data_IF_536878121394
#
_entry.id   IF_536878121394
#
_cell.length_a   1.000
_cell.length_b   1.000
_cell.length_c   1.000
_cell.angle_alpha   90.00
_cell.angle_beta   90.00
_cell.angle_gamma   90.00
#
_symmetry.space_group_name_H-M   'P 1'
#
loop_
_entity.id
_entity.type
_entity.pdbx_description
1 polymer ?
#
# COMPACT_ATOMS: atom_id res chain seq x y z
N UNK A 1 32.92 -9.91 22.19
CA UNK A 1 31.89 -10.14 21.39
C UNK A 1 30.78 -9.72 21.92
N UNK A 2 29.89 -9.23 21.16
CA UNK A 2 28.15 -8.98 22.18
C UNK A 2 27.67 -9.72 20.71
N UNK A 3 27.11 -10.61 21.12
CA UNK A 3 26.08 -11.68 20.58
C UNK A 3 25.03 -11.01 20.40
N UNK A 4 24.92 -10.73 19.04
CA UNK A 4 23.89 -9.53 18.14
C UNK A 4 22.55 -10.58 18.24
N UNK A 5 21.70 -10.47 19.08
CA UNK A 5 20.74 -10.96 19.37
C UNK A 5 20.20 -10.81 18.49
N UNK A 6 19.60 -12.00 17.40
CA UNK A 6 18.36 -11.60 16.44
C UNK A 6 16.93 -11.95 16.86
N UNK A 7 15.96 -10.70 16.46
CA UNK A 7 14.48 -10.82 16.60
C UNK A 7 13.84 -10.68 15.30
N UNK A 8 12.57 -11.28 15.47
CA UNK A 8 11.43 -10.91 14.77
C UNK A 8 11.88 -9.62 13.69
N UNK A 9 11.51 -8.41 14.25
CA UNK A 9 11.73 -6.94 14.31
C UNK A 9 13.43 -6.81 13.15
N UNK A 10 14.45 -6.95 13.49
CA UNK A 10 15.76 -7.27 13.00
C UNK A 10 15.47 -8.07 11.46
N UNK A 11 14.98 -9.27 11.58
CA UNK A 11 14.78 -10.05 10.51
C UNK A 11 13.77 -8.97 9.43
N UNK A 12 12.69 -8.91 9.76
CA UNK A 12 11.77 -8.19 9.13
C UNK A 12 12.39 -6.34 8.27
N UNK A 13 12.99 -5.98 9.30
CA UNK A 13 13.92 -4.39 9.17
C UNK A 13 14.94 -4.35 8.01
N UNK A 14 16.02 -5.72 8.41
CA UNK A 14 16.61 -6.18 6.84
C UNK A 14 16.35 -6.77 5.74
N UNK A 15 15.17 -7.54 5.90
CA UNK A 15 14.65 -7.53 4.79
C UNK A 15 13.49 -6.41 3.54
N UNK A 16 13.42 -5.45 4.90
CA UNK A 16 12.80 -3.90 3.95
C UNK A 16 14.04 -3.65 3.03
N UNK A 17 14.87 -3.68 4.23
CA UNK A 17 15.98 -3.13 3.34
C UNK A 17 17.00 -3.12 2.11
N UNK A 18 16.17 -4.65 1.67
CA UNK A 18 16.97 -5.82 1.14
C UNK A 18 15.98 -5.26 0.09
N UNK A 19 14.63 -5.19 -0.12
CA UNK A 19 13.63 -4.74 -0.84
C UNK A 19 14.06 -3.23 -1.17
N UNK A 20 14.40 -2.70 -1.03
CA UNK A 20 14.66 -0.91 -1.16
C UNK A 20 15.81 -1.14 -1.93
N UNK A 21 16.69 -1.95 -1.76
CA UNK A 21 17.95 -2.20 -2.71
C UNK A 21 17.69 -2.80 -4.26
N UNK A 22 16.54 -3.23 -4.45
CA UNK A 22 15.49 -4.30 -5.39
C UNK A 22 16.87 -5.68 -5.40
N UNK A 23 17.46 -5.97 -4.37
CA UNK A 23 18.14 -7.51 -3.90
C UNK A 23 17.31 -8.71 -3.91
N UNK A 24 17.71 -9.35 -4.67
CA UNK A 24 17.05 -11.17 -4.58
C UNK A 24 16.74 -11.45 -3.22
N UNK A 25 16.05 -11.98 -3.41
CA UNK A 25 14.88 -11.82 -1.40
C UNK A 25 15.09 -13.68 -1.44
N UNK A 26 15.90 -14.02 -0.75
CA UNK A 26 15.81 -15.17 -0.01
C UNK A 26 16.55 -15.42 1.19
N UNK A 27 16.44 -16.51 2.44
CA UNK A 27 16.78 -16.83 3.13
C UNK A 27 18.05 -16.72 3.42
N UNK A 28 18.76 -16.94 2.40
CA UNK A 28 20.28 -16.87 2.47
C UNK A 28 21.29 -15.90 1.99
N UNK A 29 20.16 -14.72 1.39
CA UNK A 29 20.68 -13.42 1.18
C UNK A 29 20.54 -12.74 2.10
N UNK A 30 19.12 -13.17 2.94
CA UNK A 30 18.61 -11.99 4.06
C UNK A 30 19.92 -12.78 5.58
N UNK A 31 20.14 -14.19 5.64
CA UNK A 31 20.77 -14.84 6.74
C UNK A 31 22.80 -13.72 6.24
N UNK A 32 22.58 -13.60 5.37
CA UNK A 32 24.28 -13.25 5.02
C UNK A 32 24.35 -11.76 5.44
N UNK A 33 23.41 -11.03 5.22
CA UNK A 33 23.20 -9.84 5.87
C UNK A 33 23.16 -9.52 7.00
N UNK A 34 22.86 -10.41 7.64
CA UNK A 34 21.79 -10.06 9.45
C UNK A 34 23.57 -10.27 10.04
N UNK A 35 24.39 -11.42 9.32
CA UNK A 35 25.93 -12.17 9.39
C UNK A 35 25.58 -13.13 10.92
N UNK A 36 24.27 -13.96 9.46
CA UNK A 36 23.72 -15.14 10.78
C UNK A 36 23.63 -16.11 9.65
N UNK A 37 23.09 -17.77 10.33
CA UNK A 37 23.25 -18.74 8.91
C UNK A 37 21.69 -18.88 8.75
N UNK A 38 21.62 -19.54 7.46
CA UNK A 38 20.16 -19.39 7.08
C UNK A 38 19.08 -20.06 8.46
N UNK A 39 19.70 -21.14 8.81
CA UNK A 39 19.37 -21.97 9.60
C UNK A 39 18.27 -20.78 11.05
N UNK A 40 18.91 -19.86 11.38
CA UNK A 40 18.93 -18.93 12.62
C UNK A 40 17.44 -17.92 12.07
N UNK A 41 16.64 -18.63 10.76
CA UNK A 41 15.79 -17.80 10.51
C UNK A 41 14.47 -18.46 10.67
N UNK A 42 14.29 -19.85 10.45
CA UNK A 42 13.44 -20.56 10.42
C UNK A 42 12.80 -20.71 12.32
N UNK A 43 13.13 -20.50 13.14
CA UNK A 43 12.63 -20.25 14.23
C UNK A 43 11.82 -18.87 14.40
N UNK A 44 11.97 -18.05 13.05
CA UNK A 44 10.95 -16.70 13.07
C UNK A 44 9.89 -16.80 11.91
N UNK A 45 10.13 -17.49 10.85
CA UNK A 45 9.83 -17.59 9.95
C UNK A 45 9.62 -18.68 9.64
N UNK A 46 8.87 -19.58 8.83
CA UNK A 46 8.73 -20.76 8.23
C UNK A 46 9.48 -20.70 6.74
N UNK A 47 9.74 -20.23 5.85
CA UNK A 47 9.72 -19.96 4.69
C UNK A 47 9.41 -18.16 4.35
N UNK A 48 10.29 -17.81 3.35
CA UNK A 48 10.73 -16.61 2.81
C UNK A 48 9.29 -15.94 2.13
N UNK A 49 8.23 -16.70 1.68
CA UNK A 49 6.65 -16.32 1.71
C UNK A 49 5.88 -16.11 3.15
N UNK A 50 6.52 -16.52 4.02
CA UNK A 50 5.50 -16.29 5.10
C UNK A 50 6.36 -14.72 5.48
N UNK A 51 7.84 -14.69 5.49
CA UNK A 51 8.08 -13.13 6.14
C UNK A 51 7.33 -12.24 5.13
N UNK A 52 7.26 -12.67 3.79
CA UNK A 52 6.67 -11.93 2.99
C UNK A 52 5.75 -11.04 3.31
N UNK A 53 4.37 -12.09 3.47
CA UNK A 53 3.55 -11.98 3.92
C UNK A 53 3.58 -10.88 5.26
N UNK A 54 4.18 -11.19 5.79
CA UNK A 54 4.17 -10.14 7.34
C UNK A 54 4.68 -9.10 6.62
N UNK A 55 5.41 -8.68 5.97
CA UNK A 55 5.93 -7.29 5.41
C UNK A 55 5.01 -6.98 5.24
N UNK A 56 3.92 -7.43 4.00
CA UNK A 56 2.75 -7.07 3.27
C UNK A 56 1.86 -6.38 4.85
N UNK A 57 1.63 -7.24 5.90
CA UNK A 57 0.51 -7.02 6.65
C UNK A 57 0.76 -5.76 7.51
N UNK A 58 2.59 -5.49 7.81
CA UNK A 58 3.08 -4.98 9.07
C UNK A 58 3.19 -3.60 7.87
N UNK A 59 3.43 -3.52 6.95
CA UNK A 59 2.98 -1.95 5.29
C UNK A 59 1.53 -1.33 5.53
N UNK A 60 0.63 -2.60 4.90
CA UNK A 60 -0.96 -2.26 5.43
C UNK A 60 -1.78 -1.11 7.05
N UNK A 61 -0.52 -2.46 7.50
CA UNK A 61 -1.61 -1.85 8.97
C UNK A 61 -0.76 -0.49 9.21
N UNK A 62 0.38 -0.04 8.76
CA UNK A 62 0.79 1.37 8.92
C UNK A 62 -0.01 2.29 8.36
N UNK A 63 -0.27 1.78 6.92
CA UNK A 63 -0.85 2.49 6.30
C UNK A 63 -2.73 2.75 6.61
N UNK A 64 -3.16 1.78 6.81
CA UNK A 64 -4.33 1.51 7.99
C UNK A 64 -4.43 2.49 9.12
N UNK A 65 -3.27 2.69 10.11
CA UNK A 65 -2.94 3.68 11.44
C UNK A 65 -2.99 5.39 10.61
N UNK A 66 -2.64 5.36 9.55
CA UNK A 66 -2.35 6.21 9.27
C UNK A 66 -3.65 7.42 8.63
N UNK A 67 -4.31 5.92 7.37
CA UNK A 67 -5.22 6.84 7.75
C UNK A 67 -6.83 6.63 8.24
N UNK A 68 -6.51 6.67 9.72
CA UNK A 68 -7.68 6.44 10.91
C UNK A 68 -7.30 8.24 11.23
N UNK A 69 -5.96 8.09 11.22
CA UNK A 69 -5.33 9.45 12.09
C UNK A 69 -5.44 10.71 11.04
N UNK A 70 -5.50 10.55 10.07
CA UNK A 70 -5.01 11.50 8.84
C UNK A 70 -6.56 11.99 8.50
N UNK A 71 -7.48 11.32 8.27
CA UNK A 71 -8.67 11.17 8.06
C UNK A 71 -9.70 11.87 8.74
N UNK A 72 -9.32 11.49 10.43
CA UNK A 72 -10.37 12.06 11.02
C UNK A 72 -10.86 13.45 11.23
N UNK A 73 -12.15 13.22 11.17
CA UNK A 73 -13.22 14.25 10.80
C UNK A 73 -13.68 14.71 9.46
N UNK A 74 -12.89 14.20 8.51
CA UNK A 74 -13.25 13.89 6.98
C UNK A 74 -13.89 12.81 6.78
N UNK A 75 -14.98 13.57 5.74
CA UNK A 75 -16.04 12.64 5.31
C UNK A 75 -16.29 12.58 3.81
N UNK A 76 -17.05 11.80 2.99
CA UNK A 76 -17.51 12.23 1.48
C UNK A 76 -16.66 12.35 0.39
N UNK A 77 -16.33 13.35 -0.27
CA UNK A 77 -15.48 13.46 -1.72
C UNK A 77 -14.51 14.13 -1.03
N UNK A 78 -14.37 14.92 0.28
CA UNK A 78 -13.17 14.87 0.87
C UNK A 78 -12.01 14.62 1.18
N UNK A 79 -12.63 13.38 2.05
CA UNK A 79 -12.52 12.10 2.70
C UNK A 79 -11.36 11.15 1.69
N UNK A 80 -12.20 10.97 0.39
CA UNK A 80 -11.66 9.98 -0.88
C UNK A 80 -10.62 11.12 -1.43
N UNK A 81 -10.83 12.43 -1.86
CA UNK A 81 -9.50 13.18 -2.16
C UNK A 81 -8.36 12.68 -1.33
N UNK A 82 -8.74 13.22 0.04
CA UNK A 82 -7.30 13.29 1.04
C UNK A 82 -6.76 11.46 1.40
N UNK A 83 -7.55 10.36 1.11
CA UNK A 83 -7.19 9.39 1.37
C UNK A 83 -6.27 8.91 -0.15
N UNK A 84 -7.19 9.32 -1.08
CA UNK A 84 -5.80 9.24 -2.10
C UNK A 84 -4.47 9.83 -2.39
N UNK A 85 -4.70 10.82 -1.71
CA UNK A 85 -3.13 12.08 -1.43
C UNK A 85 -2.36 10.99 -0.36
N UNK A 86 -2.58 10.59 0.61
CA UNK A 86 -2.15 9.75 1.33
C UNK A 86 -1.60 8.43 0.77
N UNK A 87 -2.26 8.03 -0.23
CA UNK A 87 -1.84 6.46 -0.63
C UNK A 87 -0.54 6.87 -1.54
N UNK A 88 -0.87 7.77 -2.52
CA UNK A 88 0.14 8.48 -3.49
C UNK A 88 1.57 8.74 -2.53
N UNK A 89 1.13 9.73 -1.49
CA UNK A 89 2.67 9.96 -1.04
C UNK A 89 3.77 8.65 -0.63
N UNK A 90 2.53 7.75 0.51
CA UNK A 90 3.20 6.59 1.29
C UNK A 90 3.73 6.12 0.16
N UNK A 91 3.09 5.06 -0.86
CA UNK A 91 3.69 4.76 -2.12
C UNK A 91 4.44 5.08 -2.99
N UNK A 92 4.51 6.37 -3.17
CA UNK A 92 6.15 6.76 -4.11
C UNK A 92 7.34 7.01 -2.86
N UNK A 93 7.35 7.32 -1.46
CA UNK A 93 8.04 7.37 -0.77
C UNK A 93 8.59 6.36 -0.62
N UNK A 94 7.86 5.10 -0.45
CA UNK A 94 8.18 3.61 -0.75
C UNK A 94 8.15 2.94 -1.97
N UNK A 95 8.42 3.31 -3.04
CA UNK A 95 7.86 3.09 -4.40
C UNK A 95 8.46 1.33 -4.24
N UNK A 96 9.56 1.01 -4.37
CA UNK A 96 10.09 -0.68 -4.18
C UNK A 96 9.27 -1.08 -3.57
N UNK A 97 9.09 -0.83 -2.16
CA UNK A 97 7.86 -1.62 -1.24
C UNK A 97 7.07 -1.71 -1.70
N UNK A 98 5.90 -0.90 -1.97
CA UNK A 98 4.83 -0.66 -2.72
C UNK A 98 4.56 -1.90 -3.79
N UNK A 99 5.85 -1.56 -4.97
CA UNK A 99 5.81 -2.70 -6.13
C UNK A 99 6.06 -3.74 -5.47
N UNK A 100 6.43 -4.33 -4.59
CA UNK A 100 6.96 -5.73 -4.07
C UNK A 100 5.45 -6.20 -3.50
N UNK A 101 5.08 -5.55 -2.35
CA UNK A 101 3.98 -6.16 -1.84
C UNK A 101 2.64 -6.40 -2.85
N UNK A 102 2.24 -5.19 -3.92
CA UNK A 102 0.59 -5.71 -4.75
C UNK A 102 1.66 -7.04 -5.75
N UNK A 103 2.64 -7.57 -5.94
CA UNK A 103 2.77 -8.57 -6.69
C UNK A 103 2.46 -9.98 -6.06
N UNK A 104 2.54 -9.54 -4.45
CA UNK A 104 2.12 -10.56 -3.61
C UNK A 104 0.83 -11.04 -3.81
N UNK A 105 0.62 -12.80 -4.15
CA UNK A 105 -0.85 -13.73 -4.78
C UNK A 105 -1.50 -13.24 -3.12
N UNK A 106 -2.99 -12.52 -3.37
CA UNK A 106 -3.84 -12.79 -1.71
C UNK A 106 -4.16 -14.34 -1.78
N UNK A 107 -4.66 -14.50 -2.91
CA UNK A 107 -5.40 -16.00 -2.53
C UNK A 107 -5.10 -16.92 -1.86
N UNK A 108 -3.64 -16.86 -1.41
CA UNK A 108 -3.41 -18.15 -0.67
C UNK A 108 -2.62 -17.49 0.92
N UNK A 109 -3.31 -15.95 0.98
CA UNK A 109 -2.28 -15.17 1.99
C UNK A 109 -2.91 -16.05 3.49
N UNK A 110 -2.10 -15.82 4.50
CA UNK A 110 -2.45 -15.91 5.55
C UNK A 110 -3.77 -14.85 6.25
N UNK A 111 -5.09 -15.52 7.49
CA UNK A 111 -5.35 -14.70 7.40
C UNK A 111 -4.96 -13.36 8.39
N UNK A 112 -3.77 -13.51 9.35
CA UNK A 112 -3.32 -12.21 9.50
C UNK A 112 -3.38 -10.99 8.73
N UNK A 113 -2.88 -11.38 7.46
CA UNK A 113 -2.69 -10.81 5.85
C UNK A 113 -4.45 -10.19 5.44
N UNK A 114 -4.97 -11.21 5.51
CA UNK A 114 -6.25 -10.98 4.77
C UNK A 114 -6.97 -9.69 6.07
N UNK A 115 -6.68 -10.17 7.34
CA UNK A 115 -7.63 -9.09 7.80
C UNK A 115 -6.68 -7.77 8.34
N UNK A 116 -5.45 -7.54 8.11
CA UNK A 116 -5.22 -6.04 7.38
C UNK A 116 -5.43 -5.24 6.15
N UNK A 117 -5.62 -6.41 5.29
CA UNK A 117 -6.35 -6.24 4.06
C UNK A 117 -7.73 -5.76 4.12
N UNK A 118 -8.74 -6.46 4.67
CA UNK A 118 -9.69 -6.11 4.81
C UNK A 118 -10.22 -4.90 5.88
N UNK A 119 -9.33 -4.70 6.48
CA UNK A 119 -9.66 -3.62 7.63
C UNK A 119 -9.23 -2.35 6.40
N UNK A 120 -8.42 -2.24 5.37
CA UNK A 120 -8.34 -1.00 4.24
C UNK A 120 -9.05 -0.91 3.35
N UNK A 121 -9.76 -2.17 3.47
CA UNK A 121 -10.72 -1.91 2.34
C UNK A 121 -12.62 -1.45 3.06
N UNK A 122 -12.19 -1.79 4.90
CA UNK A 122 -13.30 -1.66 4.99
C UNK A 122 -12.76 -0.12 5.48
N UNK A 123 -12.18 0.83 5.99
CA UNK A 123 -12.08 2.04 5.99
C UNK A 123 -12.03 2.55 4.43
N UNK A 124 -11.75 2.15 3.24
CA UNK A 124 -12.40 2.76 2.11
C UNK A 124 -14.04 2.99 1.61
N UNK A 125 -14.49 1.39 2.01
CA UNK A 125 -16.00 1.61 2.11
C UNK A 125 -16.44 1.95 2.67
N UNK A 126 -16.24 2.66 3.78
CA UNK A 126 -17.00 3.57 4.91
C UNK A 126 -17.13 4.80 4.53
N UNK A 127 -15.72 5.48 3.94
CA UNK A 127 -15.88 6.58 2.76
C UNK A 127 -16.60 6.46 1.98
N UNK A 128 -16.80 5.79 0.73
CA UNK A 128 -17.19 5.31 -0.65
C UNK A 128 -18.76 5.90 0.11
N UNK A 129 -19.64 5.20 1.39
CA UNK A 129 -20.36 4.96 1.05
C UNK A 129 -20.94 6.14 1.83
N UNK A 130 -20.42 7.40 2.62
CA UNK A 130 -19.85 9.00 2.71
C UNK A 130 -20.15 9.31 1.77
N UNK A 131 -19.57 9.27 0.62
CA UNK A 131 -19.79 10.22 -0.30
C UNK A 131 -20.59 9.68 -1.65
N UNK A 132 -21.22 8.53 -1.65
CA UNK A 132 -22.14 8.31 -2.83
C UNK A 132 -23.51 7.59 -2.20
N UNK A 133 -24.42 7.72 -3.11
CA UNK A 133 -26.00 7.02 -2.50
C UNK A 133 -26.45 5.86 -2.82
N UNK A 134 -25.55 5.19 -3.99
CA UNK A 134 -25.90 4.18 -4.94
C UNK A 134 -24.59 2.83 -5.00
N UNK A 135 -24.93 1.98 -4.24
CA UNK A 135 -24.05 1.14 -3.94
C UNK A 135 -22.98 0.94 -5.72
N UNK A 136 -23.81 0.48 -6.36
CA UNK A 136 -23.45 0.67 -7.81
C UNK A 136 -22.03 1.93 -8.16
N UNK A 137 -22.71 2.76 -7.99
CA UNK A 137 -21.57 4.16 -7.93
C UNK A 137 -20.52 4.11 -6.80
N UNK A 138 -20.70 4.05 -5.64
CA UNK A 138 -19.42 2.82 -4.72
C UNK A 138 -18.61 2.36 -5.03
N UNK A 139 -18.73 1.64 -6.16
CA UNK A 139 -18.61 0.53 -6.45
C UNK A 139 -17.54 0.73 -7.72
N UNK A 140 -17.85 1.50 -8.07
CA UNK A 140 -17.12 2.11 -9.68
C UNK A 140 -16.56 3.06 -9.38
N UNK A 141 -16.57 3.86 -8.15
CA UNK A 141 -15.70 5.08 -7.62
C UNK A 141 -14.78 4.03 -6.66
N UNK A 142 -14.63 3.01 -6.39
CA UNK A 142 -13.77 2.41 -5.59
C UNK A 142 -12.72 2.02 -6.58
N UNK A 143 -13.31 0.99 -7.72
CA UNK A 143 -12.41 0.44 -8.76
C UNK A 143 -11.40 2.40 -9.25
N UNK A 144 -12.12 3.35 -9.90
CA UNK A 144 -11.60 4.04 -10.17
C UNK A 144 -10.49 5.23 -9.68
N UNK A 145 -10.98 5.28 -8.29
CA UNK A 145 -9.72 5.73 -7.52
C UNK A 145 -8.32 4.73 -7.03
N UNK A 146 -8.82 3.36 -7.04
CA UNK A 146 -7.92 2.35 -6.54
C UNK A 146 -6.68 2.87 -8.14
N UNK A 147 -7.80 2.40 -9.27
CA UNK A 147 -6.68 2.19 -10.30
C UNK A 147 -5.80 3.86 -10.94
N UNK A 148 -6.41 4.70 -10.66
CA UNK A 148 -5.55 5.94 -10.31
C UNK A 148 -4.22 5.83 -9.65
N UNK A 149 -4.30 5.77 -8.41
CA UNK A 149 -3.25 5.56 -7.25
C UNK A 149 -2.69 4.86 -7.55
N UNK A 150 -2.63 3.14 -8.23
CA UNK A 150 -1.70 2.36 -8.84
C UNK A 150 -1.14 2.53 -10.20
N UNK A 151 -2.03 3.49 -10.84
CA UNK A 151 -1.54 4.23 -12.46
C UNK A 151 -0.19 4.92 -11.93
N UNK A 152 -0.47 5.94 -11.27
CA UNK A 152 -0.23 6.80 -11.00
C UNK A 152 1.15 6.14 -10.20
N UNK A 153 1.32 5.72 -9.28
CA UNK A 153 2.81 5.21 -8.93
C UNK A 153 3.87 4.20 -9.60
N UNK A 154 2.75 3.73 -10.00
CA UNK A 154 3.59 2.98 -11.37
C UNK A 154 4.14 3.83 -12.21
N UNK A 155 3.48 4.40 -12.62
CA UNK A 155 4.25 5.61 -14.45
C UNK A 155 5.33 6.55 -13.15
N UNK A 156 4.97 7.32 -12.05
CA UNK A 156 5.70 8.36 -11.68
C UNK A 156 6.92 6.93 -11.06
N UNK A 157 6.99 6.10 -10.42
CA UNK A 157 7.48 5.03 -9.32
C UNK A 157 8.73 4.61 -11.25
N UNK A 158 8.52 4.67 -11.91
CA UNK A 158 8.99 3.98 -13.30
C UNK A 158 9.77 5.30 -14.28
N UNK A 159 9.12 5.96 -14.09
CA UNK A 159 10.17 7.55 -14.69
C UNK A 159 9.10 7.86 -16.05
N UNK A 160 7.95 6.84 -15.91
CA UNK A 160 7.14 7.19 -17.40
C UNK A 160 6.91 8.88 -17.40
N UNK A 161 6.26 9.43 -16.20
CA UNK A 161 5.82 11.12 -16.44
C UNK A 161 7.39 11.87 -17.11
N UNK A 162 7.53 12.16 -17.88
CA UNK A 162 8.40 13.07 -18.16
C UNK A 162 8.39 14.38 -18.52
N UNK A 163 7.30 14.77 -19.01
CA UNK A 163 6.80 16.49 -19.19
C UNK A 163 6.67 17.20 -18.24
N UNK A 164 7.47 18.25 -18.19
CA UNK A 164 7.45 19.01 -16.49
C UNK A 164 6.62 20.07 -16.90
N UNK A 165 5.78 20.16 -17.62
CA UNK A 165 4.46 21.49 -17.97
C UNK A 165 3.48 21.44 -16.68
N UNK A 166 3.22 20.15 -16.61
CA UNK A 166 2.35 19.93 -15.57
C UNK A 166 3.03 18.95 -14.12
N UNK A 167 3.01 19.42 -12.81
CA UNK A 167 3.73 18.49 -12.11
C UNK A 167 3.03 17.24 -11.97
N UNK A 168 3.67 16.19 -11.76
CA UNK A 168 3.06 14.87 -11.19
C UNK A 168 1.99 14.97 -10.27
N UNK A 169 2.23 15.48 -9.40
CA UNK A 169 1.48 15.75 -7.96
C UNK A 169 -0.03 16.50 -8.20
N UNK A 170 0.28 17.84 -9.59
CA UNK A 170 -1.31 18.81 -9.99
C UNK A 170 -1.84 17.67 -11.06
N UNK A 171 -0.93 17.26 -12.09
CA UNK A 171 -2.43 16.50 -12.56
C UNK A 171 -2.81 15.21 -11.95
N UNK A 172 -2.09 14.86 -10.88
CA UNK A 172 -2.77 13.24 -10.10
C UNK A 172 -4.41 13.71 -9.35
N UNK A 173 -3.76 15.48 -8.55
CA UNK A 173 -4.87 15.88 -7.61
C UNK A 173 -6.42 15.96 -8.71
N UNK A 174 -5.97 16.83 -10.23
CA UNK A 174 -6.83 16.93 -10.85
C UNK A 174 -7.31 15.94 -11.38
N UNK A 175 -7.22 14.07 -11.90
CA UNK A 175 -6.86 13.53 -11.97
C UNK A 175 -8.23 12.85 -10.84
N UNK A 176 -7.65 13.20 -9.52
CA UNK A 176 -8.82 12.53 -8.65
C UNK A 176 -10.07 13.58 -8.49
N UNK A 177 -9.94 14.28 -8.61
CA UNK A 177 -11.25 15.77 -8.50
C UNK A 177 -12.10 15.78 -9.38
N UNK A 178 -11.54 15.81 -11.24
CA UNK A 178 -12.69 15.24 -12.22
C UNK A 178 -13.26 14.28 -11.59
N UNK A 179 -12.19 12.99 -11.77
CA UNK A 179 -13.14 11.29 -11.28
C UNK A 179 -14.41 11.97 -10.36
N UNK A 180 -14.27 12.47 -8.94
CA UNK A 180 -15.02 12.40 -8.27
C UNK A 180 -16.03 13.40 -8.28
N UNK A 181 -15.85 14.39 -8.71
CA UNK A 181 -17.03 14.95 -10.13
C UNK A 181 -17.66 14.70 -10.39
N UNK A 182 -17.59 14.30 -11.95
CA UNK A 182 -17.93 12.75 -12.72
C UNK A 182 -18.64 11.47 -12.09
N UNK A 183 -18.09 11.40 -11.16
CA UNK A 183 -19.05 10.23 -9.82
C UNK A 183 -20.28 11.04 -9.65
N UNK A 184 -20.23 11.83 -8.50
CA UNK A 184 -20.95 12.57 -8.31
C UNK A 184 -22.34 13.26 -8.66
N UNK A 185 -22.04 13.42 -10.01
CA UNK A 185 -22.70 13.70 -10.84
C UNK A 185 -23.82 12.40 -11.54
N UNK A 186 -23.33 11.36 -11.73
CA UNK A 186 -23.91 10.57 -12.00
C UNK A 186 -24.46 9.61 -11.09
N UNK A 187 -24.26 9.71 -9.44
CA UNK A 187 -24.89 9.26 -8.15
C UNK A 187 -26.19 10.19 -8.20
N UNK A 188 -26.25 11.11 -8.85
CA UNK A 188 -27.48 12.58 -8.49
C UNK A 188 -28.54 11.96 -9.88
N UNK A 189 -27.71 11.53 -11.16
CA UNK A 189 -28.49 10.91 -12.29
C UNK A 189 -29.08 8.99 -12.21
N UNK A 190 -28.48 8.98 -11.04
CA UNK A 190 -28.97 6.97 -11.16
C UNK A 190 -30.32 6.60 -10.30
#
# INVERSE_FOLDING_TARGET
MVKKILSREKIITAEIQLIKNDTLLNFSILAAHLGVKPQALYPYFKNQMDLNYVILSETVNKLNELLKTQLLGLTGKAALFQLALICRNEGLENIKLFHFIVTLPLKNAPTFTKKSIDELRNIFNSLLATAFKHAEIQLLAGRMIRNLIYGELLNVGTGWFVDKKISQSESFKWMIQESLDSLDKADKNF
#
